data_IF_637964650648
#
_entry.id   IF_637964650648
#
_cell.length_a   1.000
_cell.length_b   1.000
_cell.length_c   1.000
_cell.angle_alpha   90.00
_cell.angle_beta   90.00
_cell.angle_gamma   90.00
#
_symmetry.space_group_name_H-M   'P 1'
#
loop_
_entity.id
_entity.type
_entity.pdbx_description
1 polymer ?
#
# COMPACT_ATOMS: atom_id res chain seq x y z
N UNK A 1 13.76 10.92 3.28
CA UNK A 1 13.52 9.43 3.67
C UNK A 1 12.01 8.66 2.85
N UNK A 2 12.01 7.94 2.23
CA UNK A 2 11.12 7.02 1.91
C UNK A 2 10.70 6.52 2.81
N UNK A 3 8.78 6.38 2.81
CA UNK A 3 8.16 6.16 3.94
C UNK A 3 8.18 4.16 3.40
N UNK A 4 7.57 3.69 4.40
CA UNK A 4 7.46 2.39 4.45
C UNK A 4 6.47 2.05 3.43
N UNK A 5 5.82 2.73 3.42
CA UNK A 5 4.23 2.66 2.09
C UNK A 5 4.69 2.92 0.90
N UNK A 6 5.64 3.79 0.76
CA UNK A 6 6.68 4.42 -0.88
C UNK A 6 7.19 3.70 -0.71
N UNK A 7 8.38 2.55 -0.26
CA UNK A 7 9.14 1.13 -0.66
C UNK A 7 8.61 0.29 -1.25
N UNK A 8 7.25 0.11 -0.31
CA UNK A 8 6.33 -1.08 -0.64
C UNK A 8 5.51 -1.03 -2.05
N UNK A 9 4.81 0.54 -2.31
CA UNK A 9 4.18 1.03 -3.62
C UNK A 9 5.16 0.70 -4.52
N UNK A 10 6.62 0.62 -4.80
CA UNK A 10 7.57 0.32 -5.46
C UNK A 10 7.63 -0.81 -5.78
N UNK A 11 7.66 -1.35 -4.77
CA UNK A 11 8.17 -3.09 -5.10
C UNK A 11 6.87 -3.52 -5.80
N UNK A 12 5.48 -3.78 -5.31
CA UNK A 12 4.78 -4.06 -6.74
C UNK A 12 4.31 -3.41 -7.17
N UNK A 13 4.91 -2.13 -7.91
CA UNK A 13 4.84 -1.47 -9.38
C UNK A 13 5.64 -2.69 -9.72
N UNK A 14 6.96 -2.57 -9.42
CA UNK A 14 7.85 -3.69 -9.93
C UNK A 14 7.44 -5.51 -10.49
N UNK A 15 6.66 -5.47 -9.40
CA UNK A 15 6.05 -6.88 -9.50
C UNK A 15 5.83 -6.91 -10.50
N UNK A 16 4.54 -5.96 -10.41
CA UNK A 16 3.06 -5.81 -12.19
C UNK A 16 3.10 -5.65 -13.17
N UNK A 17 4.95 -5.04 -13.27
CA UNK A 17 5.21 -4.69 -14.37
C UNK A 17 6.00 -5.65 -14.71
N UNK A 18 6.73 -6.69 -13.78
CA UNK A 18 7.81 -7.56 -14.22
C UNK A 18 6.34 -8.83 -14.96
N UNK A 19 5.29 -9.04 -14.12
CA UNK A 19 4.36 -10.04 -14.07
C UNK A 19 2.98 -9.68 -15.14
N UNK A 20 3.45 -8.67 -16.14
CA UNK A 20 1.99 -7.82 -17.07
C UNK A 20 2.04 -9.15 -18.13
N UNK A 21 0.87 -9.67 -17.96
CA UNK A 21 -0.22 -10.42 -18.87
C UNK A 21 0.28 -12.14 -18.08
N UNK A 22 0.75 -12.00 -17.03
CA UNK A 22 0.73 -13.44 -16.47
C UNK A 22 -0.85 -13.64 -15.09
N UNK A 23 -1.99 -14.85 -15.51
CA UNK A 23 -2.92 -14.74 -14.29
C UNK A 23 -2.45 -15.26 -13.34
N UNK A 24 -1.05 -15.54 -13.04
CA UNK A 24 -0.35 -15.87 -11.68
C UNK A 24 1.28 -15.48 -11.53
N UNK A 25 1.33 -15.09 -10.48
CA UNK A 25 2.97 -14.35 -9.85
C UNK A 25 3.03 -15.30 -8.56
N UNK A 26 4.94 -15.84 -8.82
CA UNK A 26 5.47 -16.14 -7.52
C UNK A 26 5.58 -14.99 -7.16
N UNK A 27 6.06 -14.68 -5.66
CA UNK A 27 6.28 -13.80 -4.86
C UNK A 27 6.38 -14.41 -3.95
N UNK A 28 7.76 -14.46 -3.54
CA UNK A 28 8.42 -14.63 -2.02
C UNK A 28 8.54 -16.51 -1.98
N UNK A 29 8.11 -17.21 -3.19
CA UNK A 29 8.14 -18.45 -3.05
C UNK A 29 6.20 -19.20 -2.91
N UNK A 30 5.68 -18.17 -2.76
CA UNK A 30 3.90 -18.56 -3.09
C UNK A 30 3.41 -18.04 -4.59
N UNK A 31 2.76 -18.63 -4.67
CA UNK A 31 1.69 -18.15 -6.07
C UNK A 31 0.64 -17.46 -5.63
N UNK A 32 0.63 -15.81 -6.33
CA UNK A 32 -0.08 -15.16 -5.93
C UNK A 32 -1.27 -14.81 -7.04
N UNK A 33 -2.30 -14.69 -7.17
CA UNK A 33 -3.14 -14.24 -8.49
C UNK A 33 -2.47 -12.84 -9.09
N UNK A 34 -2.18 -12.01 -10.27
CA UNK A 34 -2.13 -10.92 -10.79
C UNK A 34 -3.15 -9.91 -10.14
N UNK A 35 -4.37 -10.60 -9.98
CA UNK A 35 -5.30 -9.20 -9.04
C UNK A 35 -5.42 -9.24 -7.99
N UNK A 36 -4.83 -9.65 -7.46
CA UNK A 36 -4.57 -9.74 -5.85
C UNK A 36 -3.49 -9.03 -5.42
N UNK A 37 -2.10 -8.88 -6.45
CA UNK A 37 -0.72 -8.09 -6.64
C UNK A 37 -1.47 -6.82 -7.33
N UNK A 38 -2.29 -6.42 -8.03
CA UNK A 38 -3.00 -5.35 -8.18
C UNK A 38 -3.83 -4.78 -7.14
N UNK A 39 -4.46 -5.19 -6.36
CA UNK A 39 -5.10 -5.04 -5.08
C UNK A 39 -4.30 -4.69 -4.23
N UNK A 40 -3.18 -5.10 -3.88
CA UNK A 40 -2.24 -4.80 -2.88
C UNK A 40 -1.57 -3.36 -3.37
N UNK A 41 -1.75 -3.52 -4.69
CA UNK A 41 -0.21 -1.96 -5.49
C UNK A 41 -1.32 -0.88 -5.02
N UNK A 42 -2.67 -1.07 -5.39
CA UNK A 42 -3.85 -0.03 -5.05
C UNK A 42 -3.98 0.25 -3.60
N UNK A 43 -3.86 -0.63 -2.77
CA UNK A 43 -4.16 0.11 -1.53
C UNK A 43 -2.61 0.61 -0.87
N UNK A 44 -1.77 -0.19 -1.10
CA UNK A 44 -0.42 0.79 -0.84
C UNK A 44 -0.16 2.10 -1.37
N UNK A 45 -0.80 2.30 -2.82
CA UNK A 45 -1.01 3.38 -3.40
C UNK A 45 -1.74 4.58 -2.47
N UNK A 46 -2.89 4.07 -2.06
CA UNK A 46 -3.79 4.98 -0.69
C UNK A 46 -3.02 5.21 0.67
N UNK A 47 -2.51 3.80 0.94
CA UNK A 47 -1.56 4.07 2.11
C UNK A 47 -0.07 5.29 1.75
N UNK A 48 0.19 4.82 1.14
CA UNK A 48 1.60 6.40 0.90
C UNK A 48 0.36 7.60 0.62
N UNK A 49 -0.54 7.94 0.14
CA UNK A 49 -1.47 8.94 0.72
C UNK A 49 -1.84 9.69 1.78
N UNK A 50 -1.86 8.31 2.27
CA UNK A 50 -2.55 8.67 3.77
C UNK A 50 -0.93 9.25 4.47
N UNK A 51 -0.20 8.68 4.38
CA UNK A 51 1.41 8.91 4.99
C UNK A 51 1.85 10.48 4.46
N UNK A 52 2.10 10.68 3.31
CA UNK A 52 1.84 11.72 2.86
C UNK A 52 0.83 12.88 2.89
N UNK A 53 -0.22 12.77 2.88
CA UNK A 53 -1.64 13.34 3.52
C UNK A 53 -1.34 13.24 4.83
N UNK A 54 -0.67 14.24 5.88
CA UNK A 54 -1.49 13.99 7.35
C UNK A 54 -2.56 13.39 7.86
N UNK A 55 -2.32 12.35 8.76
CA UNK A 55 -3.76 12.41 9.36
C UNK A 55 -3.35 13.91 10.48
N UNK A 56 -4.84 14.91 10.22
CA UNK A 56 -4.90 15.83 11.30
C UNK A 56 -5.16 14.03 12.08
N UNK A 57 -4.37 13.73 13.44
CA UNK A 57 -5.05 12.96 14.51
C UNK A 57 -6.21 13.48 14.79
N UNK A 58 -7.26 13.11 14.54
CA UNK A 58 -8.52 13.68 15.05
C UNK A 58 -7.96 14.24 16.30
N UNK A 59 -8.43 15.81 16.52
CA UNK A 59 -7.83 16.06 17.92
C UNK A 59 -8.64 15.38 19.17
N UNK A 60 -8.07 14.82 19.66
CA UNK A 60 -8.58 14.87 20.97
C UNK A 60 -9.35 15.56 21.53
N UNK A 61 -10.74 15.82 21.38
CA UNK A 61 -11.84 16.74 21.81
C UNK A 61 -11.96 16.17 23.46
N UNK A 62 -11.15 17.00 24.36
CA UNK A 62 -11.12 16.22 25.65
C UNK A 62 -12.53 17.21 26.05
N UNK A 63 -13.59 16.35 26.31
CA UNK A 63 -14.86 16.65 27.24
C UNK A 63 -15.17 16.45 28.62
N UNK A 64 -13.39 16.66 28.75
CA UNK A 64 -13.70 16.65 30.88
C UNK A 64 -13.47 18.22 31.06
N UNK A 65 -14.88 18.76 31.09
CA UNK A 65 -15.53 19.89 31.50
C UNK A 65 -17.00 20.11 31.91
N UNK A 66 -17.85 19.06 32.66
CA UNK A 66 -18.39 19.12 33.39
C UNK A 66 -18.46 18.82 34.81
#
# INVERSE_FOLDING_TARGET
>A
MATFAEQMLVKYEALLAASAGLDTVSVDGQSVRYADVEAKYRWWKREVAREKGERPQAASINLGGF
#
